data_IF_505046269322
#
_entry.id   IF_505046269322
#
_cell.length_a   1.000
_cell.length_b   1.000
_cell.length_c   1.000
_cell.angle_alpha   90.00
_cell.angle_beta   90.00
_cell.angle_gamma   90.00
#
_symmetry.space_group_name_H-M   'P 1'
#
loop_
_entity.id
_entity.type
_entity.pdbx_description
1 polymer ?
#
# COMPACT_ATOMS: atom_id res chain seq x y z
N UNK A 1 -4.95 3.02 -14.28
CA UNK A 1 -4.55 4.64 -14.48
C UNK A 1 -3.89 5.59 -14.39
N UNK A 2 -3.22 6.18 -14.71
CA UNK A 2 -1.79 7.25 -13.80
C UNK A 2 -2.96 8.63 -13.63
N UNK A 3 -3.40 9.18 -12.35
CA UNK A 3 -3.50 9.80 -11.83
C UNK A 3 -2.34 11.48 -11.07
N UNK A 4 -2.80 12.48 -11.98
CA UNK A 4 -1.40 13.51 -12.00
C UNK A 4 -2.06 14.68 -11.40
N UNK A 5 -2.03 15.18 -9.91
CA UNK A 5 -2.80 16.46 -9.60
C UNK A 5 -1.53 17.41 -9.59
N UNK A 6 -1.61 18.60 -10.03
CA UNK A 6 -0.92 19.91 -10.34
C UNK A 6 -1.59 21.58 -9.35
N UNK A 7 -0.44 21.71 -8.46
CA UNK A 7 -0.97 22.68 -7.42
C UNK A 7 0.10 23.89 -8.21
N UNK A 8 -1.02 25.38 -7.72
CA UNK A 8 -0.35 26.38 -7.73
C UNK A 8 -1.39 27.34 -8.04
N UNK A 9 -1.18 28.60 -8.66
CA UNK A 9 -1.70 29.32 -9.07
C UNK A 9 -2.62 29.01 -10.40
N UNK A 10 -3.98 29.73 -10.66
CA UNK A 10 -4.04 28.99 -12.70
C UNK A 10 -3.19 29.23 -13.81
N UNK A 11 -2.33 31.09 -13.31
CA UNK A 11 -1.21 30.53 -14.49
C UNK A 11 -0.71 29.67 -13.99
N UNK A 12 -0.16 29.09 -13.33
CA UNK A 12 0.88 27.87 -13.26
C UNK A 12 0.72 26.52 -13.78
N UNK A 13 -0.78 26.36 -13.43
CA UNK A 13 -1.31 25.13 -13.57
C UNK A 13 -1.53 25.08 -15.31
N UNK A 14 -2.25 26.23 -15.86
CA UNK A 14 -2.04 26.07 -16.97
C UNK A 14 -0.81 25.44 -17.74
N UNK A 15 0.65 25.99 -17.22
CA UNK A 15 1.66 26.06 -17.47
C UNK A 15 1.96 24.47 -17.85
N UNK A 16 2.09 24.38 -16.08
CA UNK A 16 2.20 23.09 -16.15
C UNK A 16 1.41 21.94 -16.90
N UNK A 17 -0.23 22.14 -16.94
CA UNK A 17 -0.36 20.86 -18.07
C UNK A 17 -0.50 20.74 -19.33
N UNK A 18 0.08 22.58 -19.76
CA UNK A 18 1.13 22.26 -21.42
C UNK A 18 2.12 21.99 -21.19
N UNK A 19 3.05 21.96 -20.13
CA UNK A 19 4.60 21.36 -20.07
C UNK A 19 4.27 19.68 -20.11
N UNK A 20 3.33 18.73 -19.34
CA UNK A 20 3.16 17.89 -19.39
C UNK A 20 2.06 17.34 -20.63
N UNK A 21 1.36 17.68 -21.25
CA UNK A 21 0.87 17.47 -22.32
C UNK A 21 2.51 17.00 -22.99
N UNK A 22 2.67 18.04 -23.42
CA UNK A 22 4.64 17.88 -24.43
C UNK A 22 5.42 16.80 -24.21
N UNK A 23 5.70 16.54 -22.53
CA UNK A 23 5.99 15.16 -22.26
C UNK A 23 5.69 14.47 -23.03
N UNK A 24 4.05 13.99 -22.73
CA UNK A 24 3.66 12.81 -23.10
C UNK A 24 3.16 12.58 -24.71
N UNK A 25 3.32 13.65 -25.37
CA UNK A 25 3.11 13.45 -26.49
C UNK A 25 4.05 12.23 -27.15
N UNK A 26 5.16 12.58 -26.67
CA UNK A 26 6.19 11.82 -27.14
C UNK A 26 6.03 10.03 -26.71
N UNK A 27 5.18 9.58 -25.59
CA UNK A 27 4.84 8.50 -24.89
C UNK A 27 3.31 7.76 -25.93
N UNK A 28 3.38 6.52 -25.41
CA UNK A 28 2.29 5.31 -25.94
C UNK A 28 0.65 5.92 -25.05
N UNK A 29 0.99 6.92 -24.60
CA UNK A 29 -0.61 7.28 -23.70
C UNK A 29 -1.57 7.92 -24.89
N UNK A 30 -2.31 6.86 -24.48
CA UNK A 30 -3.76 7.03 -25.61
C UNK A 30 -4.73 7.91 -25.48
N UNK A 31 -5.42 8.07 -24.13
CA UNK A 31 -6.17 8.97 -23.33
C UNK A 31 -5.86 9.54 -22.03
N UNK A 32 -5.75 10.90 -22.27
CA UNK A 32 -5.44 11.95 -21.49
C UNK A 32 -6.35 13.20 -21.50
N UNK A 33 -7.23 13.16 -20.17
CA UNK A 33 -7.90 14.33 -20.46
C UNK A 33 -8.10 14.88 -18.70
N UNK A 34 -8.74 16.30 -18.61
CA UNK A 34 -8.61 17.32 -17.51
C UNK A 34 -9.80 17.00 -17.02
N UNK A 35 -9.56 16.53 -15.51
CA UNK A 35 -10.94 16.41 -14.83
C UNK A 35 -11.85 17.40 -14.32
N UNK A 36 -12.85 17.07 -14.71
CA UNK A 36 -13.65 19.11 -14.14
C UNK A 36 -13.54 18.75 -12.54
N UNK A 37 -14.23 19.58 -11.82
CA UNK A 37 -14.75 19.75 -10.10
C UNK A 37 -15.17 18.69 -9.75
N UNK A 38 -15.88 18.41 -10.12
CA UNK A 38 -16.85 17.34 -9.27
C UNK A 38 -16.18 16.05 -9.30
N UNK A 39 -15.72 15.24 -10.86
CA UNK A 39 -14.55 14.36 -11.21
C UNK A 39 -13.26 14.32 -9.82
N UNK A 40 -12.94 15.08 -9.84
CA UNK A 40 -11.67 15.88 -9.27
C UNK A 40 -11.67 15.54 -7.96
N UNK A 41 -12.90 16.11 -7.37
CA UNK A 41 -13.45 15.68 -5.76
C UNK A 41 -13.57 14.39 -5.25
N UNK A 42 -14.69 13.51 -6.18
CA UNK A 42 -14.58 12.15 -6.59
C UNK A 42 -13.60 11.55 -6.21
N UNK A 43 -12.71 11.71 -7.53
CA UNK A 43 -11.42 10.72 -7.58
C UNK A 43 -10.20 10.76 -6.42
N UNK A 44 -10.55 12.07 -5.93
CA UNK A 44 -9.71 12.55 -4.77
C UNK A 44 -9.92 12.12 -3.77
N UNK A 45 -11.32 11.91 -3.35
CA UNK A 45 -11.87 11.58 -2.17
C UNK A 45 -12.00 9.84 -2.53
N UNK A 46 -12.09 9.44 -3.31
CA UNK A 46 -11.17 7.74 -3.53
C UNK A 46 -10.38 7.12 -3.02
N UNK A 47 -8.55 8.36 -3.78
CA UNK A 47 -7.70 7.58 -3.21
C UNK A 47 -7.30 8.16 -2.18
N UNK A 48 -7.81 9.19 -1.58
CA UNK A 48 -7.88 9.36 0.48
C UNK A 48 -8.41 8.13 1.04
N UNK A 49 -9.54 7.75 0.81
CA UNK A 49 -10.40 6.80 1.75
C UNK A 49 -9.73 5.12 1.28
N UNK A 50 -9.07 4.69 0.13
CA UNK A 50 -8.54 3.81 -0.71
C UNK A 50 -8.07 2.68 0.53
N UNK A 51 -7.31 3.08 1.36
CA UNK A 51 -7.10 2.28 2.80
C UNK A 51 -8.34 1.59 3.48
N UNK A 52 -8.73 3.13 3.68
CA UNK A 52 -10.07 2.64 4.76
C UNK A 52 -11.41 2.01 4.36
N UNK A 53 -11.36 1.57 3.19
CA UNK A 53 -13.10 1.33 3.14
C UNK A 53 -12.99 0.01 3.27
N UNK A 54 -14.27 -0.02 3.72
CA UNK A 54 -14.10 -1.79 4.54
C UNK A 54 -14.60 -2.74 3.97
N UNK A 55 -15.41 -2.62 2.24
CA UNK A 55 -15.67 -3.69 1.55
C UNK A 55 -14.56 -4.70 0.77
N UNK A 56 -13.00 -4.47 1.69
CA UNK A 56 -11.62 -5.39 1.41
C UNK A 56 -12.23 -6.24 2.67
N UNK A 57 -11.91 -7.99 2.22
CA UNK A 57 -11.59 -8.75 3.23
C UNK A 57 -10.37 -8.32 3.75
N UNK A 58 -8.93 -8.08 3.06
CA UNK A 58 -7.62 -7.73 3.49
C UNK A 58 -7.10 -6.59 2.42
N UNK A 59 -6.73 -5.44 3.45
CA UNK A 59 -5.63 -4.34 2.78
C UNK A 59 -4.29 -5.01 2.83
N UNK A 60 -3.34 -4.77 2.15
CA UNK A 60 -1.79 -4.86 2.47
C UNK A 60 -1.35 -3.68 2.23
N UNK A 61 0.01 -3.34 2.31
CA UNK A 61 0.77 -2.05 1.91
C UNK A 61 2.44 -2.93 1.78
N UNK A 62 2.29 -2.73 0.64
CA UNK A 62 4.27 -3.09 0.30
C UNK A 62 4.81 -1.76 -0.12
N UNK A 63 6.28 -1.71 1.05
CA UNK A 63 7.32 -0.48 0.64
C UNK A 63 8.37 -1.07 -0.24
N UNK A 64 8.95 -0.12 -1.60
CA UNK A 64 9.84 -0.95 -1.85
C UNK A 64 10.94 0.10 -2.13
N UNK A 65 12.00 0.63 -2.83
CA UNK A 65 12.43 1.72 -3.83
C UNK A 65 11.31 2.06 -4.83
N UNK A 66 11.23 2.99 -5.54
CA UNK A 66 10.06 3.32 -6.58
C UNK A 66 10.21 2.81 -7.78
N UNK A 67 11.24 2.10 -8.29
CA UNK A 67 11.69 1.15 -9.46
C UNK A 67 11.07 0.00 -9.09
N UNK A 68 10.73 -0.41 -7.67
CA UNK A 68 10.03 -2.11 -7.57
C UNK A 68 8.48 -1.74 -7.76
N UNK A 69 7.99 -0.81 -8.23
CA UNK A 69 6.54 -0.47 -7.47
C UNK A 69 5.74 -1.25 -8.57
N UNK A 70 6.21 -1.25 -10.16
CA UNK A 70 5.71 -1.99 -10.83
C UNK A 70 6.01 -3.42 -10.76
N UNK A 71 6.71 -4.26 -10.66
CA UNK A 71 7.30 -5.41 -10.04
C UNK A 71 6.33 -5.95 -8.93
N UNK A 72 6.08 -5.19 -8.21
CA UNK A 72 4.70 -5.79 -6.58
C UNK A 72 4.03 -5.88 -7.80
N UNK A 73 3.55 -4.62 -8.25
CA UNK A 73 2.04 -4.51 -8.98
C UNK A 73 1.54 -5.60 -9.87
N UNK A 74 2.90 -5.74 -10.77
CA UNK A 74 2.44 -6.84 -11.84
C UNK A 74 2.14 -8.65 -11.19
N UNK A 75 3.06 -8.88 -10.08
CA UNK A 75 3.16 -9.93 -9.27
C UNK A 75 1.83 -10.28 -8.83
N UNK A 76 1.16 -9.02 -8.10
CA UNK A 76 0.25 -9.31 -7.37
C UNK A 76 -1.20 -9.46 -8.29
N UNK A 77 -1.46 -8.85 -9.80
CA UNK A 77 -2.51 -9.02 -10.31
C UNK A 77 -2.17 -9.85 -11.05
N UNK A 78 -1.21 -10.66 -11.33
CA UNK A 78 -1.13 -12.13 -12.28
C UNK A 78 -1.30 -13.10 -11.40
N UNK A 79 -1.72 -12.89 -10.09
CA UNK A 79 -2.28 -14.21 -8.96
C UNK A 79 -3.65 -13.68 -8.82
N UNK A 80 -3.80 -12.28 -8.79
CA UNK A 80 -5.45 -11.82 -8.30
C UNK A 80 -6.07 -10.64 -9.01
N UNK A 81 -6.13 -10.99 -10.25
CA UNK A 81 -6.90 -10.65 -11.13
C UNK A 81 -7.48 -9.22 -10.76
N UNK A 82 -8.60 -9.42 -9.61
CA UNK A 82 -9.48 -8.59 -9.33
C UNK A 82 -9.17 -7.84 -8.22
N UNK A 83 -7.65 -7.86 -7.69
CA UNK A 83 -7.17 -7.20 -6.87
C UNK A 83 -7.26 -5.77 -7.34
N UNK A 84 -7.78 -4.73 -6.43
CA UNK A 84 -7.52 -3.47 -6.20
C UNK A 84 -6.18 -2.90 -5.67
N UNK A 85 -5.31 -1.90 -6.92
CA UNK A 85 -3.83 -1.83 -6.00
C UNK A 85 -3.70 0.12 -6.67
N UNK A 86 -4.00 0.68 -5.56
CA UNK A 86 -3.01 1.88 -5.58
C UNK A 86 -1.38 2.15 -5.43
N UNK A 87 -0.74 2.91 -6.50
CA UNK A 87 0.42 3.39 -5.36
C UNK A 87 1.00 5.06 -6.24
N UNK A 88 1.79 5.23 -5.08
CA UNK A 88 1.83 6.58 -5.28
C UNK A 88 3.42 6.55 -5.99
N UNK A 89 3.26 7.73 -7.15
CA UNK A 89 4.58 7.46 -7.88
C UNK A 89 5.65 8.28 -7.22
N UNK A 90 6.75 7.88 -6.75
CA UNK A 90 7.96 7.93 -6.13
C UNK A 90 8.61 7.94 -4.88
N UNK A 91 7.04 7.39 -4.07
CA UNK A 91 7.75 6.72 -2.59
C UNK A 91 7.68 5.87 -2.65
N UNK A 92 7.23 4.69 -3.49
CA UNK A 92 7.90 3.44 -3.24
C UNK A 92 6.44 2.56 -2.31
N UNK A 93 5.56 3.17 -2.71
CA UNK A 93 4.11 2.38 -1.86
C UNK A 93 3.24 1.88 -2.80
N UNK A 94 3.04 0.45 -2.81
CA UNK A 94 1.98 0.08 -3.14
C UNK A 94 0.89 -0.46 -2.15
N UNK A 95 -0.43 0.04 -2.15
CA UNK A 95 -1.39 -0.43 -1.37
C UNK A 95 -2.74 -1.69 -2.14
N UNK A 96 -3.29 -2.62 -1.62
CA UNK A 96 -3.24 -3.45 -2.40
C UNK A 96 -4.54 -3.93 -1.57
N UNK A 97 -5.83 -4.08 -2.31
CA UNK A 97 -7.15 -4.61 -1.77
C UNK A 97 -7.72 -5.79 -2.03
N UNK A 98 -7.87 -6.70 -1.32
CA UNK A 98 -8.05 -8.43 -1.71
C UNK A 98 -9.34 -8.54 -1.37
N UNK A 99 -10.14 -8.87 -2.60
CA UNK A 99 -11.68 -8.60 -2.40
C UNK A 99 -12.24 -10.15 -1.88
N UNK A 100 -11.93 -11.54 -1.93
CA UNK A 100 -12.46 -12.64 -1.13
C UNK A 100 -11.29 -13.27 -0.85
N UNK A 101 -10.54 -13.44 0.06
CA UNK A 101 -9.13 -14.27 0.62
C UNK A 101 -9.86 -14.45 2.04
N UNK A 102 -9.37 -15.65 2.52
CA UNK A 102 -9.30 -16.44 3.91
C UNK A 102 -7.95 -15.61 4.75
N UNK A 103 -8.14 -15.04 5.53
CA UNK A 103 -6.50 -14.54 6.36
C UNK A 103 -5.31 -15.22 6.00
N UNK A 104 -5.51 -17.06 6.72
CA UNK A 104 -4.47 -18.28 5.54
C UNK A 104 -3.62 -17.40 4.88
N UNK A 105 -4.60 -17.37 3.97
CA UNK A 105 -4.46 -17.01 2.30
C UNK A 105 -3.76 -16.00 1.92
N UNK A 106 -3.95 -14.99 2.68
CA UNK A 106 -3.53 -13.41 1.97
C UNK A 106 -2.17 -13.16 3.13
N UNK A 107 -1.98 -14.08 4.37
CA UNK A 107 -0.50 -14.61 5.05
C UNK A 107 0.33 -14.97 4.02
N UNK A 108 0.22 -15.81 3.43
CA UNK A 108 1.06 -17.04 2.74
C UNK A 108 1.33 -16.05 1.26
N UNK A 109 0.59 -14.96 0.64
CA UNK A 109 0.90 -14.29 -0.27
C UNK A 109 1.65 -13.08 0.61
N UNK A 110 1.44 -12.66 1.49
CA UNK A 110 2.50 -11.76 1.78
C UNK A 110 3.97 -12.31 2.38
N UNK A 111 3.74 -13.72 3.00
CA UNK A 111 4.89 -13.95 3.58
C UNK A 111 5.67 -14.79 2.27
N UNK A 112 5.54 -15.06 1.46
CA UNK A 112 5.58 -16.53 0.57
C UNK A 112 6.31 -15.83 -0.99
N UNK A 113 4.93 -14.82 -1.27
CA UNK A 113 4.98 -13.90 -2.48
C UNK A 113 5.91 -12.66 -2.58
N UNK A 114 4.67 -11.83 -1.99
CA UNK A 114 4.99 -10.48 -2.12
C UNK A 114 6.61 -9.82 -1.24
N UNK A 115 6.50 -10.70 0.14
CA UNK A 115 7.55 -10.59 1.06
C UNK A 115 8.94 -9.99 0.22
N UNK A 116 9.27 -11.74 -0.58
CA UNK A 116 10.62 -11.66 -0.89
C UNK A 116 10.53 -10.68 -1.92
N UNK A 117 9.52 -10.64 -3.04
CA UNK A 117 9.52 -9.58 -3.95
C UNK A 117 10.24 -7.97 -3.37
N UNK A 118 8.96 -7.29 -2.51
CA UNK A 118 9.67 -6.47 -1.87
C UNK A 118 11.27 -6.18 -0.96
N UNK A 119 11.63 -7.46 -0.66
CA UNK A 119 12.50 -7.48 -0.16
C UNK A 119 14.07 -7.30 -1.39
N UNK A 120 13.48 -8.03 -2.95
CA UNK A 120 14.49 -7.49 -3.76
C UNK A 120 14.53 -6.29 -4.00
N UNK A 121 13.81 -5.20 -3.72
CA UNK A 121 13.32 -3.75 -3.99
C UNK A 121 13.56 -2.90 -2.59
N UNK A 122 14.65 -3.97 -2.08
CA UNK A 122 14.83 -3.42 -0.34
C UNK A 122 13.47 -3.03 0.40
N UNK A 123 12.49 -3.61 0.38
CA UNK A 123 11.77 -3.11 0.79
C UNK A 123 10.63 -4.47 1.96
N UNK A 124 9.70 -4.28 2.30
CA UNK A 124 9.03 -5.34 2.92
C UNK A 124 7.39 -5.20 2.67
N UNK A 125 6.68 -5.70 3.10
CA UNK A 125 5.09 -6.00 3.21
C UNK A 125 4.51 -6.07 4.24
N UNK A 126 3.61 -5.25 4.45
CA UNK A 126 2.30 -5.50 5.99
C UNK A 126 0.97 -5.60 5.13
N UNK A 127 -0.25 -6.16 6.16
CA UNK A 127 -1.33 -6.31 6.00
C UNK A 127 -1.45 -4.79 6.96
N UNK A 128 -2.25 -4.25 7.07
CA UNK A 128 -2.80 -2.81 7.52
C UNK A 128 -3.99 -3.37 7.67
N UNK A 129 -5.01 -3.76 7.25
CA UNK A 129 -6.11 -4.60 7.59
C UNK A 129 -6.77 -5.37 7.64
N UNK A 130 -7.86 -6.60 8.22
CA UNK A 130 -8.10 -7.95 8.06
C UNK A 130 -9.00 -8.18 8.74
N UNK A 131 -10.25 -9.08 7.73
CA UNK A 131 -11.22 -9.64 8.45
C UNK A 131 -11.52 -10.54 10.01
N UNK A 132 -10.73 -10.98 9.94
CA UNK A 132 -10.24 -11.88 11.20
C UNK A 132 -8.83 -11.89 11.41
N UNK A 133 -8.20 -10.96 12.91
CA UNK A 133 -7.00 -11.12 13.11
C UNK A 133 -6.28 -12.29 14.03
N UNK A 134 -6.96 -12.94 13.90
CA UNK A 134 -6.90 -14.81 14.62
C UNK A 134 -5.84 -15.62 13.85
N UNK A 135 -5.44 -15.30 12.50
CA UNK A 135 -4.97 -15.74 11.55
C UNK A 135 -3.49 -15.31 11.20
N UNK A 136 -3.39 -13.80 12.10
CA UNK A 136 -2.37 -13.05 11.40
C UNK A 136 -1.23 -13.08 12.09
N UNK A 137 0.02 -13.31 11.44
CA UNK A 137 1.00 -14.13 11.87
C UNK A 137 1.90 -12.50 12.48
N UNK A 138 2.96 -12.33 13.30
CA UNK A 138 3.94 -11.26 13.26
C UNK A 138 4.56 -10.55 12.36
N UNK A 139 5.09 -11.76 10.91
CA UNK A 139 5.79 -10.94 9.92
C UNK A 139 5.05 -10.71 8.89
N UNK A 140 3.77 -10.91 8.86
CA UNK A 140 1.93 -10.60 7.87
C UNK A 140 2.04 -9.07 8.39
N UNK A 141 2.58 -9.03 10.02
CA UNK A 141 1.42 -7.31 10.25
C UNK A 141 2.73 -6.16 10.42
N UNK A 142 4.36 -6.75 10.49
CA UNK A 142 5.02 -6.02 11.12
C UNK A 142 6.35 -6.07 9.66
N UNK A 143 5.67 -6.70 8.64
CA UNK A 143 7.08 -7.28 7.75
C UNK A 143 8.06 -8.40 9.51
N UNK A 144 9.66 -8.56 8.34
CA UNK A 144 10.43 -9.09 9.25
C UNK A 144 10.66 -8.77 9.94
N UNK A 145 10.95 -8.89 11.38
CA UNK A 145 11.61 -8.41 12.49
C UNK A 145 13.28 -8.34 11.87
N UNK A 146 13.73 -6.65 11.73
CA UNK A 146 14.71 -6.06 11.63
C UNK A 146 15.46 -5.57 12.80
N UNK A 147 14.67 -5.25 13.81
CA UNK A 147 14.98 -4.98 14.74
C UNK A 147 15.52 -6.17 16.34
N UNK A 148 16.03 -6.44 17.02
CA UNK A 148 16.44 -7.00 17.95
C UNK A 148 14.86 -7.35 18.99
N UNK A 149 14.01 -8.28 18.69
CA UNK A 149 13.15 -8.59 19.41
C UNK A 149 13.23 -8.45 20.70
N UNK A 150 14.46 -8.61 21.25
CA UNK A 150 14.85 -8.13 23.05
C UNK A 150 14.13 -6.91 22.94
N UNK A 151 14.55 -5.79 22.41
CA UNK A 151 14.16 -4.20 22.58
C UNK A 151 13.14 -4.26 23.01
N UNK A 152 12.30 -5.00 22.20
CA UNK A 152 10.53 -4.25 21.75
C UNK A 152 9.57 -5.16 23.66
N UNK A 153 10.37 -6.37 23.22
CA UNK A 153 9.76 -6.62 25.08
C UNK A 153 10.54 -6.22 25.87
N UNK A 154 11.61 -5.87 26.07
CA UNK A 154 12.41 -5.25 27.31
C UNK A 154 11.46 -3.91 27.84
N UNK A 155 10.88 -3.14 26.44
CA UNK A 155 10.25 -1.80 26.49
C UNK A 155 8.80 -2.26 27.34
N UNK A 156 8.14 -3.04 26.35
CA UNK A 156 6.71 -3.54 27.03
C UNK A 156 6.43 -4.45 28.41
N UNK A 157 7.89 -4.90 28.70
CA UNK A 157 7.71 -5.29 30.00
C UNK A 157 8.06 -3.85 31.21
N UNK A 158 8.70 -3.30 30.78
CA UNK A 158 8.81 -1.73 31.81
C UNK A 158 7.41 -0.60 31.43
N UNK A 159 7.02 -1.07 30.48
CA UNK A 159 5.54 0.37 30.26
C UNK A 159 4.68 -0.07 30.48
N UNK A 160 4.35 -1.60 30.12
CA UNK A 160 3.43 -2.48 30.53
C UNK A 160 3.16 -3.81 31.20
N UNK A 161 3.58 -3.58 32.09
CA UNK A 161 4.38 -5.12 32.93
C UNK A 161 2.69 -5.88 32.86
N UNK A 162 1.96 -5.13 33.10
CA UNK A 162 0.30 -5.91 33.30
C UNK A 162 -0.35 -6.32 32.09
N UNK A 163 0.31 -5.71 30.55
CA UNK A 163 -0.03 -6.43 29.68
C UNK A 163 -1.76 -5.52 29.70
N UNK A 164 -2.17 -4.76 29.77
CA UNK A 164 -3.10 -4.18 29.92
C UNK A 164 -3.25 -2.80 28.38
N UNK A 165 -2.16 -3.04 27.63
CA UNK A 165 -2.73 -2.11 26.20
C UNK A 165 -2.47 -3.07 25.17
N UNK A 166 -3.66 -3.09 24.70
CA UNK A 166 -3.34 -3.84 23.24
C UNK A 166 -3.42 -5.18 23.66
N UNK A 167 -4.13 -6.35 24.37
CA UNK A 167 -3.64 -7.50 24.63
C UNK A 167 -3.32 -8.46 23.19
N UNK A 168 -2.32 -9.60 23.46
CA UNK A 168 -2.36 -10.31 22.19
C UNK A 168 -1.67 -9.48 21.33
N UNK A 169 -1.82 -8.51 20.79
CA UNK A 169 -1.13 -7.38 19.83
C UNK A 169 0.18 -7.25 20.73
N UNK A 170 1.46 -7.94 19.80
CA UNK A 170 2.81 -8.11 20.07
C UNK A 170 3.40 -9.20 21.15
N UNK A 171 2.72 -9.56 21.56
CA UNK A 171 2.80 -10.65 22.66
C UNK A 171 3.15 -12.01 21.96
N UNK A 172 4.58 -12.03 22.54
CA UNK A 172 5.52 -13.71 21.26
C UNK A 172 5.40 -14.80 22.36
N UNK A 173 5.55 -15.89 21.64
CA UNK A 173 5.56 -17.30 22.47
C UNK A 173 6.34 -17.85 22.40
#
# INVERSE_FOLDING_TARGET
ALAIVLHGTDEEVDWMIGKLRRELSSSKVRDSHNLDAESHEQLWSQLCEFAADDTALAVTESRTVSSGCVSIINLVLEQHPDCAVQSHMGDGIVTMKLPEHSDAQVSDLVIKTLGPEARRHHGHVVILSAANAAELTTQSVWGEPSSPDFLIQKLREQFDPQRLINPGRFVYQ
#
